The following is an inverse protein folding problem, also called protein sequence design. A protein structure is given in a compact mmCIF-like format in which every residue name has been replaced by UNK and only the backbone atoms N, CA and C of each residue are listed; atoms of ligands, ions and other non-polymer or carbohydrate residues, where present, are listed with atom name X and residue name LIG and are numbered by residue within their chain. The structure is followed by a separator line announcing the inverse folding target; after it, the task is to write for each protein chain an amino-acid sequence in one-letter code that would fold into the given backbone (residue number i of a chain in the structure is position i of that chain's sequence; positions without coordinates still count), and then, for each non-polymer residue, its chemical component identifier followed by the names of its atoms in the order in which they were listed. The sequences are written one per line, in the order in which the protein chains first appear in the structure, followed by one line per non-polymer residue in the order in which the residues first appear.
data_IF_433126920182
#
_entry.id   IF_433126920182
#
_cell.length_a   1.000
_cell.length_b   1.000
_cell.length_c   1.000
_cell.angle_alpha   90.00
_cell.angle_beta   90.00
_cell.angle_gamma   90.00
#
_symmetry.space_group_name_H-M   'P 1'
#
loop_
_entity.id
_entity.type
_entity.pdbx_description
1 polymer ?
#
# COMPACT_ATOMS: atom_id res chain seq x y z
N UNK A 1 15.93 46.83 71.08
CA UNK A 1 16.61 45.94 69.96
C UNK A 1 15.44 45.65 69.22
N UNK A 2 14.99 46.33 67.76
CA UNK A 2 13.85 46.31 67.02
C UNK A 2 14.19 44.93 65.82
N UNK A 3 13.31 43.49 66.29
CA UNK A 3 13.23 42.84 64.70
C UNK A 3 12.91 43.07 63.76
N UNK A 4 13.48 44.09 62.54
CA UNK A 4 13.23 44.38 61.47
C UNK A 4 12.76 43.28 60.30
N UNK A 5 11.73 42.59 60.98
CA UNK A 5 11.06 41.46 59.57
C UNK A 5 11.03 42.12 58.30
N UNK A 6 12.16 41.24 57.57
CA UNK A 6 12.63 41.75 56.09
C UNK A 6 11.19 40.83 55.36
N UNK A 7 10.11 41.73 55.26
CA UNK A 7 9.24 41.48 54.03
C UNK A 7 10.12 41.19 53.02
N UNK A 8 10.58 40.63 52.71
CA UNK A 8 10.63 39.79 50.62
C UNK A 8 9.43 39.89 50.23
N UNK A 9 9.24 40.89 49.65
CA UNK A 9 8.33 41.75 49.02
C UNK A 9 7.87 40.10 48.13
N UNK A 10 6.85 39.38 47.75
CA UNK A 10 6.26 38.53 47.06
C UNK A 10 6.62 38.88 45.22
N UNK A 11 6.52 40.09 45.32
CA UNK A 11 6.31 40.94 44.11
C UNK A 11 8.47 40.60 44.02
N UNK A 12 9.25 41.34 44.42
CA UNK A 12 10.83 40.95 43.89
C UNK A 12 11.24 39.25 44.14
N UNK A 13 10.44 38.78 44.59
CA UNK A 13 10.48 37.19 44.50
C UNK A 13 10.16 36.54 42.82
N UNK A 14 9.04 37.22 42.37
CA UNK A 14 8.51 36.98 40.98
C UNK A 14 9.44 37.61 39.83
N UNK A 15 9.75 38.73 40.46
CA UNK A 15 10.39 39.48 39.40
C UNK A 15 11.70 38.68 39.14
N UNK A 16 12.18 38.36 40.02
CA UNK A 16 13.62 37.09 39.93
C UNK A 16 13.14 35.59 39.15
N UNK A 17 12.01 35.47 39.23
CA UNK A 17 11.07 34.61 38.69
C UNK A 17 11.01 34.59 36.79
N UNK A 18 10.60 36.03 36.87
CA UNK A 18 10.25 35.90 35.38
C UNK A 18 11.91 35.85 34.84
N UNK A 19 12.54 35.24 34.04
CA UNK A 19 13.32 34.96 33.02
C UNK A 19 13.29 36.24 31.88
N UNK A 20 14.14 37.27 32.51
CA UNK A 20 14.04 38.75 31.13
C UNK A 20 14.72 38.22 30.07
N UNK A 21 15.54 37.30 29.69
CA UNK A 21 16.24 36.88 28.75
C UNK A 21 14.89 36.55 27.59
N UNK A 22 15.16 37.41 26.26
CA UNK A 22 14.26 37.28 25.26
C UNK A 22 14.41 35.76 25.09
N UNK A 23 15.55 35.14 24.68
CA UNK A 23 16.13 34.22 24.33
C UNK A 23 15.50 32.78 24.99
N UNK A 24 14.79 33.13 26.24
CA UNK A 24 14.72 31.78 27.01
C UNK A 24 13.81 30.76 26.51
N UNK A 25 12.81 31.09 25.78
CA UNK A 25 12.21 30.42 25.24
C UNK A 25 12.44 30.20 24.03
N UNK A 26 13.10 30.45 23.25
CA UNK A 26 13.62 30.67 21.42
C UNK A 26 14.34 29.59 21.32
N UNK A 27 15.33 28.91 22.24
CA UNK A 27 15.69 27.72 21.91
C UNK A 27 15.68 26.28 22.61
N UNK A 28 16.38 25.56 22.22
CA UNK A 28 16.19 23.93 23.45
C UNK A 28 16.64 24.40 24.21
N UNK A 29 16.13 24.72 25.77
CA UNK A 29 16.22 24.65 26.79
C UNK A 29 15.77 23.57 27.75
N UNK A 30 16.23 23.48 29.03
CA UNK A 30 15.03 22.31 29.93
C UNK A 30 13.81 23.02 29.85
N UNK A 31 13.41 24.06 29.63
CA UNK A 31 11.88 24.24 29.63
C UNK A 31 11.40 24.45 28.24
N UNK A 32 10.15 23.79 27.86
CA UNK A 32 9.61 23.30 26.46
C UNK A 32 9.73 24.97 25.95
N UNK A 33 10.47 24.82 24.72
CA UNK A 33 10.98 26.66 24.48
C UNK A 33 9.75 26.05 22.69
N UNK A 34 9.87 27.18 22.44
CA UNK A 34 9.25 27.81 21.18
C UNK A 34 9.29 26.83 20.14
N UNK A 35 11.01 26.36 19.68
CA UNK A 35 10.88 25.21 18.45
C UNK A 35 10.61 24.28 19.03
N UNK A 36 10.49 23.84 20.07
CA UNK A 36 10.02 22.47 20.76
C UNK A 36 8.34 22.46 20.17
N UNK A 37 7.92 23.55 20.75
CA UNK A 37 6.26 23.50 20.53
C UNK A 37 5.49 23.27 18.86
N UNK A 38 7.09 23.87 18.17
CA UNK A 38 6.59 23.76 16.94
C UNK A 38 7.33 22.74 16.33
N UNK A 39 8.01 21.89 16.70
CA UNK A 39 8.43 21.02 16.42
C UNK A 39 7.28 19.93 16.39
N UNK A 40 6.74 19.88 17.90
CA UNK A 40 5.39 18.93 18.04
C UNK A 40 4.52 19.18 17.19
N UNK A 41 4.12 20.87 17.18
CA UNK A 41 3.01 20.81 15.55
C UNK A 41 3.43 20.07 14.64
N UNK A 42 4.50 19.89 14.25
CA UNK A 42 5.09 19.29 12.69
C UNK A 42 4.52 18.26 12.98
N UNK A 43 5.57 17.56 14.26
CA UNK A 43 5.10 16.13 14.12
C UNK A 43 3.79 15.61 14.28
N UNK A 44 2.64 16.35 15.15
CA UNK A 44 1.26 15.81 15.02
C UNK A 44 0.61 16.02 13.87
N UNK A 45 1.27 17.07 12.67
CA UNK A 45 0.66 17.16 11.17
C UNK A 45 0.99 15.75 10.62
N UNK A 46 2.46 15.38 11.07
CA UNK A 46 2.97 14.15 9.92
C UNK A 46 1.96 13.03 10.36
N UNK A 47 2.05 12.83 11.57
CA UNK A 47 0.89 11.69 11.93
C UNK A 47 -0.35 11.80 11.79
N UNK A 48 -0.95 13.07 11.70
CA UNK A 48 -2.51 13.08 10.96
C UNK A 48 -2.13 13.12 9.24
N UNK A 49 -1.40 13.29 8.57
CA UNK A 49 -1.28 13.20 7.30
C UNK A 49 -1.13 11.34 7.07
N UNK A 50 -0.42 10.73 7.86
CA UNK A 50 0.23 9.34 8.17
C UNK A 50 -0.71 8.42 8.43
N UNK A 51 -1.75 8.74 8.81
CA UNK A 51 -2.91 8.06 9.75
C UNK A 51 -4.53 8.44 8.95
N UNK A 52 -5.05 7.47 8.88
CA UNK A 52 -6.24 7.75 8.41
C UNK A 52 -7.63 7.73 9.81
N UNK A 53 -8.07 8.88 9.91
CA UNK A 53 -8.70 9.07 11.11
C UNK A 53 -10.30 8.40 10.83
N UNK A 54 -10.68 8.26 9.42
CA UNK A 54 -11.82 8.13 9.32
C UNK A 54 -12.08 6.00 9.44
N UNK A 55 -10.82 5.39 9.73
CA UNK A 55 -10.70 4.34 9.81
C UNK A 55 -9.95 3.93 11.29
N UNK A 56 -10.15 4.46 12.32
CA UNK A 56 -10.16 4.16 13.31
C UNK A 56 -8.57 4.67 13.69
N UNK A 57 -7.64 5.12 13.08
CA UNK A 57 -6.71 5.79 13.30
C UNK A 57 -5.41 4.73 12.62
N UNK A 58 -6.15 4.01 11.31
CA UNK A 58 -5.12 3.13 10.93
C UNK A 58 -3.77 3.66 10.22
N UNK A 59 -2.66 3.44 10.44
CA UNK A 59 -1.48 4.00 10.14
C UNK A 59 -1.19 3.76 8.75
N UNK A 60 -0.63 4.51 7.75
CA UNK A 60 0.86 4.11 6.54
C UNK A 60 1.44 3.42 7.22
N UNK A 61 1.63 2.45 6.09
CA UNK A 61 3.24 1.60 7.15
C UNK A 61 3.58 1.13 5.53
N UNK A 62 4.50 1.71 5.06
CA UNK A 62 5.69 0.63 4.01
C UNK A 62 5.77 -0.43 4.52
N UNK A 63 5.28 -1.29 3.31
CA UNK A 63 4.88 -2.48 2.91
C UNK A 63 6.58 -3.63 3.07
N UNK A 64 6.61 -4.48 3.89
CA UNK A 64 7.87 -5.23 3.85
C UNK A 64 8.15 -6.43 2.54
N UNK A 65 8.78 -6.43 2.41
CA UNK A 65 8.58 -7.55 0.96
C UNK A 65 7.92 -8.85 0.96
N UNK A 66 7.76 -9.09 2.34
CA UNK A 66 7.14 -10.50 2.63
C UNK A 66 5.36 -9.96 2.45
N UNK A 67 5.29 -9.28 3.29
CA UNK A 67 3.66 -8.57 3.21
C UNK A 67 3.45 -8.45 1.89
N UNK A 68 4.10 -7.88 0.24
CA UNK A 68 4.02 -7.55 -0.84
C UNK A 68 3.75 -8.54 -1.42
N UNK A 69 4.68 -9.55 -1.44
CA UNK A 69 4.10 -11.26 -1.77
C UNK A 69 2.45 -11.39 -1.55
N UNK A 70 2.40 -11.69 -0.04
CA UNK A 70 0.90 -11.95 0.54
C UNK A 70 -0.51 -11.12 -1.00
N UNK A 71 -0.11 -9.91 -0.40
CA UNK A 71 -0.76 -8.95 -0.78
C UNK A 71 -1.01 -9.35 -2.84
N UNK A 72 -0.14 -10.21 -3.15
CA UNK A 72 0.27 -10.26 -4.45
C UNK A 72 -0.71 -11.42 -4.76
N UNK A 73 -0.49 -12.84 -3.90
CA UNK A 73 -1.01 -13.98 -3.78
C UNK A 73 -2.61 -13.68 -3.81
N UNK A 74 -3.32 -12.89 -2.85
CA UNK A 74 -4.38 -12.03 -2.45
C UNK A 74 -5.22 -11.71 -3.96
N UNK A 75 -4.49 -11.48 -4.56
CA UNK A 75 -4.69 -10.96 -6.11
C UNK A 75 -5.04 -12.33 -7.13
N UNK A 76 -4.39 -13.05 -6.99
CA UNK A 76 -4.74 -14.54 -7.67
C UNK A 76 -5.21 -15.63 -6.72
N UNK A 77 -6.28 -15.29 -5.56
CA UNK A 77 -6.90 -16.54 -5.07
C UNK A 77 -7.37 -17.15 -5.86
N UNK A 78 -7.86 -16.48 -6.80
CA UNK A 78 -9.33 -17.01 -7.74
C UNK A 78 -8.31 -18.32 -9.02
N UNK A 79 -7.11 -17.90 -9.33
CA UNK A 79 -6.80 -18.75 -9.90
C UNK A 79 -5.86 -20.25 -8.89
N UNK A 80 -6.02 -19.93 -7.75
CA UNK A 80 -5.00 -20.95 -6.96
C UNK A 80 -5.89 -21.86 -6.14
N UNK A 81 -7.69 -21.31 -5.83
CA UNK A 81 -8.76 -21.86 -5.82
C UNK A 81 -9.56 -22.04 -6.76
N UNK A 82 -10.31 -22.75 -7.90
CA UNK A 82 -11.47 -22.44 -9.03
C UNK A 82 -12.66 -22.73 -8.71
N UNK A 83 -12.96 -23.34 -7.69
CA UNK A 83 -13.91 -24.38 -6.44
C UNK A 83 -14.79 -22.82 -6.44
N UNK A 84 -13.96 -22.27 -5.40
CA UNK A 84 -13.89 -21.02 -4.70
C UNK A 84 -14.04 -19.66 -5.07
N UNK A 85 -14.88 -19.54 -6.56
CA UNK A 85 -14.53 -18.19 -7.19
C UNK A 85 -15.21 -16.95 -6.13
N UNK A 86 -14.12 -16.12 -5.63
CA UNK A 86 -13.98 -15.19 -4.92
C UNK A 86 -14.60 -14.15 -6.02
N UNK A 87 -15.47 -12.99 -5.37
CA UNK A 87 -15.88 -11.77 -6.38
C UNK A 87 -14.22 -11.22 -6.54
N UNK A 88 -13.95 -11.18 -7.40
CA UNK A 88 -12.64 -9.96 -7.93
C UNK A 88 -12.78 -9.03 -7.98
N UNK A 89 -12.71 -7.80 -7.54
CA UNK A 89 -12.55 -6.83 -7.38
C UNK A 89 -12.37 -5.69 -9.19
N UNK A 90 -12.69 -5.50 -9.86
CA UNK A 90 -13.47 -4.74 -10.97
C UNK A 90 -11.84 -4.58 -11.81
N UNK A 91 -10.87 -3.65 -10.59
CA UNK A 91 -9.56 -3.82 -11.08
C UNK A 91 -8.53 -4.36 -10.09
N UNK A 92 -7.57 -4.97 -10.93
CA UNK A 92 -6.75 -5.50 -10.23
C UNK A 92 -5.42 -4.48 -9.67
N UNK A 93 -5.66 -3.46 -10.30
CA UNK A 93 -4.62 -2.23 -9.80
C UNK A 93 -5.15 -1.77 -8.24
N UNK A 94 -6.37 -2.05 -7.73
CA UNK A 94 -7.02 -1.77 -6.44
C UNK A 94 -6.80 -2.68 -5.60
N UNK A 95 -5.99 -4.02 -5.55
CA UNK A 95 -5.81 -4.77 -4.92
C UNK A 95 -3.97 -4.62 -4.46
N UNK A 96 -4.02 -4.23 -3.17
CA UNK A 96 -2.36 -4.03 -2.61
C UNK A 96 -2.15 -2.16 -2.58
N UNK A 97 -2.58 -1.49 -3.45
CA UNK A 97 -2.46 -0.16 -3.88
C UNK A 97 -2.64 0.85 -2.68
N UNK A 98 -3.56 0.78 -1.56
CA UNK A 98 -4.02 1.24 -0.16
C UNK A 98 -2.45 1.07 0.52
N UNK A 99 -2.29 2.28 0.41
CA UNK A 99 -1.21 2.82 1.24
C UNK A 99 -1.44 2.38 3.31
N UNK A 100 -2.50 2.18 3.57
CA UNK A 100 -3.14 2.05 4.57
C UNK A 100 -3.52 0.66 4.73
N UNK A 101 -2.99 -0.50 5.40
CA UNK A 101 -3.49 -1.81 5.23
C UNK A 101 -2.50 -2.38 6.47
N UNK A 102 -3.22 -3.19 7.27
CA UNK A 102 -2.64 -3.66 8.47
C UNK A 102 -2.85 -5.04 8.63
N UNK A 103 -1.90 -6.06 8.44
CA UNK A 103 -1.93 -7.40 8.61
C UNK A 103 -2.25 -8.34 9.80
N UNK A 104 -3.31 -8.43 9.89
CA UNK A 104 -3.44 -9.15 11.12
C UNK A 104 -4.14 -10.86 10.64
N UNK A 105 -2.69 -11.29 11.70
CA UNK A 105 -2.65 -12.69 12.22
C UNK A 105 -3.82 -13.43 13.30
N UNK A 106 -4.82 -13.55 12.62
CA UNK A 106 -6.02 -14.14 13.21
C UNK A 106 -5.54 -15.37 13.99
N UNK A 107 -5.33 -15.23 15.16
CA UNK A 107 -5.33 -16.50 15.80
C UNK A 107 -6.54 -17.07 16.19
N UNK A 108 -7.17 -17.25 15.49
CA UNK A 108 -8.49 -18.33 15.06
C UNK A 108 -8.81 -19.34 16.22
N UNK A 109 -9.22 -19.50 17.20
CA UNK A 109 -9.59 -20.46 18.50
C UNK A 109 -10.19 -21.56 18.08
N UNK A 110 -8.99 -22.38 17.59
CA UNK A 110 -9.52 -23.74 17.17
C UNK A 110 -7.91 -24.51 16.67
N UNK A 111 -7.09 -23.54 15.52
CA UNK A 111 -5.84 -24.35 15.15
C UNK A 111 -4.62 -24.63 16.20
N UNK A 112 -4.19 -26.08 16.12
CA UNK A 112 -3.32 -26.60 16.84
C UNK A 112 -1.93 -25.55 17.21
N UNK A 113 -1.49 -25.37 18.18
CA UNK A 113 -0.12 -24.42 18.02
C UNK A 113 0.81 -24.67 17.19
N UNK A 114 1.39 -26.06 16.82
CA UNK A 114 2.51 -26.79 16.09
C UNK A 114 1.98 -26.74 14.90
N UNK A 115 0.88 -25.97 14.59
CA UNK A 115 0.62 -25.63 12.64
C UNK A 115 -0.02 -24.33 12.26
N UNK A 116 0.40 -23.78 13.50
CA UNK A 116 0.52 -21.99 13.14
C UNK A 116 1.38 -21.66 12.13
N UNK A 117 1.56 -21.24 11.00
CA UNK A 117 1.90 -20.72 10.39
C UNK A 117 2.73 -19.40 10.05
N UNK A 118 3.36 -18.43 10.08
CA UNK A 118 3.83 -17.45 10.23
C UNK A 118 3.22 -16.27 9.11
N UNK A 119 2.88 -16.59 8.12
CA UNK A 119 2.53 -16.47 6.79
C UNK A 119 1.09 -16.90 5.99
N UNK A 120 0.34 -16.06 5.33
CA UNK A 120 -0.75 -16.76 4.52
C UNK A 120 -0.04 -18.11 3.74
N UNK A 121 1.37 -17.60 2.65
CA UNK A 121 1.88 -18.57 2.27
C UNK A 121 2.66 -19.46 2.57
N UNK A 122 3.21 -19.44 3.82
CA UNK A 122 3.74 -20.67 4.20
C UNK A 122 2.42 -21.78 4.77
N UNK A 123 0.93 -21.30 5.41
CA UNK A 123 -0.05 -21.98 5.62
C UNK A 123 -0.33 -22.63 4.29
N UNK A 124 -0.37 -21.73 3.34
CA UNK A 124 -0.89 -22.43 1.90
C UNK A 124 -0.33 -23.86 1.38
N UNK A 125 0.98 -23.59 0.98
CA UNK A 125 2.20 -24.25 1.27
C UNK A 125 1.98 -26.00 1.73
N UNK A 126 1.84 -25.58 3.13
CA UNK A 126 1.51 -26.69 4.25
C UNK A 126 0.24 -27.54 3.20
N UNK A 127 -1.17 -26.88 3.66
CA UNK A 127 -2.23 -27.36 3.37
C UNK A 127 -2.10 -28.17 2.16
N UNK A 128 -1.27 -27.99 0.91
CA UNK A 128 -1.14 -28.44 -0.58
C UNK A 128 -0.11 -28.49 -0.64
N UNK A 129 0.37 -30.15 -0.78
CA UNK A 129 2.02 -30.20 -0.91
C UNK A 129 1.67 -30.28 -2.18
N UNK A 130 0.60 -30.68 -2.83
CA UNK A 130 0.58 -31.27 -4.42
C UNK A 130 0.38 -29.96 -5.36
N UNK A 131 0.66 -28.65 -4.54
CA UNK A 131 0.14 -27.01 -5.13
C UNK A 131 1.12 -26.68 -6.30
N UNK A 132 2.49 -27.45 -5.67
CA UNK A 132 3.67 -27.07 -6.86
C UNK A 132 3.41 -27.58 -8.46
N UNK A 133 3.18 -28.79 -8.45
CA UNK A 133 2.54 -29.69 -9.52
C UNK A 133 1.51 -28.95 -10.34
N UNK A 134 0.25 -28.92 -9.22
CA UNK A 134 -0.81 -28.50 -9.80
C UNK A 134 -0.64 -26.78 -10.50
N UNK A 135 -0.01 -26.03 -9.95
CA UNK A 135 0.34 -24.91 -10.34
C UNK A 135 1.21 -24.98 -11.74
N UNK A 136 2.51 -26.00 -11.18
CA UNK A 136 3.53 -26.24 -12.65
C UNK A 136 2.81 -26.41 -13.95
N UNK A 137 1.25 -27.54 -13.31
CA UNK A 137 0.47 -28.15 -14.99
C UNK A 137 -0.42 -26.89 -15.49
N UNK A 138 -0.91 -26.25 -14.54
CA UNK A 138 -1.98 -25.44 -14.74
C UNK A 138 -1.27 -23.59 -15.21
N UNK A 139 -0.13 -23.56 -14.93
CA UNK A 139 0.42 -22.31 -15.66
C UNK A 139 1.24 -22.90 -16.81
N UNK A 140 1.59 -23.85 -17.30
CA UNK A 140 2.12 -24.42 -18.54
C UNK A 140 0.86 -24.35 -19.39
N UNK A 141 -0.29 -24.86 -19.30
CA UNK A 141 -1.71 -24.99 -19.66
C UNK A 141 -1.82 -23.79 -20.54
N UNK A 142 -2.28 -22.80 -19.49
CA UNK A 142 -2.63 -21.49 -19.91
C UNK A 142 -1.42 -20.45 -20.32
N UNK A 143 -0.08 -20.60 -19.99
CA UNK A 143 0.79 -20.11 -20.95
C UNK A 143 0.34 -20.47 -22.49
N UNK A 144 0.16 -21.80 -22.92
CA UNK A 144 -0.12 -22.39 -23.97
C UNK A 144 -1.22 -21.75 -24.68
N UNK A 145 -2.39 -21.91 -23.71
CA UNK A 145 -3.53 -21.49 -23.76
C UNK A 145 -3.53 -19.60 -24.87
N UNK A 146 -2.92 -19.11 -24.07
CA UNK A 146 -2.80 -17.65 -24.03
C UNK A 146 -1.26 -17.28 -25.64
N UNK A 147 -0.76 -18.16 -25.86
CA UNK A 147 -0.01 -18.04 -27.01
C UNK A 147 -0.72 -18.28 -28.16
N UNK A 148 -1.68 -19.41 -28.06
CA UNK A 148 -2.63 -19.91 -28.73
C UNK A 148 -3.28 -18.71 -29.31
N UNK A 149 -3.96 -18.07 -28.19
CA UNK A 149 -5.07 -17.21 -28.78
C UNK A 149 -4.38 -15.79 -29.25
N UNK A 150 -3.31 -15.13 -28.85
CA UNK A 150 -2.83 -14.26 -29.11
C UNK A 150 -2.26 -14.55 -30.81
N UNK A 151 -1.82 -15.93 -31.25
CA UNK A 151 -1.45 -15.88 -32.27
C UNK A 151 -2.76 -16.13 -33.15
N UNK A 152 -3.62 -16.55 -33.11
CA UNK A 152 -4.99 -16.15 -33.37
C UNK A 152 -5.62 -14.96 -33.68
N UNK A 153 -5.30 -14.39 -32.60
CA UNK A 153 -5.58 -13.12 -32.65
C UNK A 153 -4.94 -12.42 -33.81
N UNK A 154 -3.23 -12.33 -34.04
CA UNK A 154 -2.15 -11.75 -34.45
C UNK A 154 -2.43 -12.20 -35.82
N UNK A 155 -2.91 -13.58 -36.28
CA UNK A 155 -3.48 -14.21 -37.77
C UNK A 155 -4.25 -12.90 -38.31
N UNK A 156 -5.73 -13.17 -37.42
CA UNK A 156 -7.03 -12.18 -37.73
C UNK A 156 -6.61 -10.85 -38.39
N UNK A 157 -5.52 -10.16 -37.15
CA UNK A 157 -5.79 -8.50 -37.40
C UNK A 157 -4.77 -8.86 -38.76
N UNK A 158 -3.59 -9.57 -39.18
CA UNK A 158 -3.49 -9.86 -40.20
C UNK A 158 -3.73 -9.98 -41.66
N UNK A 159 -4.77 -10.66 -41.51
CA UNK A 159 -5.61 -11.08 -42.56
C UNK A 159 -6.49 -9.40 -43.12
N UNK A 160 -6.94 -8.82 -41.54
CA UNK A 160 -7.80 -7.96 -41.28
C UNK A 160 -6.52 -6.36 -42.23
N UNK A 161 -5.35 -6.46 -41.98
CA UNK A 161 -4.84 -5.56 -42.43
C UNK A 161 -4.77 -5.65 -43.86
N UNK A 162 -4.72 -6.91 -44.47
CA UNK A 162 -4.41 -7.22 -45.82
C UNK A 162 -5.37 -6.81 -46.32
N UNK A 163 -6.80 -6.81 -45.88
CA UNK A 163 -7.87 -6.74 -46.71
C UNK A 163 -8.24 -5.39 -47.13
N UNK A 164 -7.49 -4.64 -45.60
CA UNK A 164 -7.63 -3.39 -45.92
C UNK A 164 -6.73 -2.53 -46.83
N UNK A 165 -5.54 -3.16 -47.15
CA UNK A 165 -4.72 -2.67 -47.87
C UNK A 165 -5.16 -3.29 -49.68
N UNK A 166 -5.72 -3.90 -49.87
CA UNK A 166 -6.47 -4.09 -50.79
C UNK A 166 -7.42 -3.27 -51.39
N UNK A 167 -8.30 -3.19 -50.49
CA UNK A 167 -9.30 -2.03 -50.43
C UNK A 167 -8.79 -0.78 -50.58
N UNK A 168 -7.60 -0.49 -49.98
CA UNK A 168 -6.78 0.85 -50.34
C UNK A 168 -6.53 1.15 -51.86
N UNK A 169 -5.90 -0.38 -52.40
CA UNK A 169 -5.18 -0.23 -53.38
C UNK A 169 -5.82 -0.34 -54.72
N UNK A 170 -7.37 -0.76 -54.05
CA UNK A 170 -8.66 -0.93 -55.52
C UNK A 170 -9.15 0.17 -55.70
N UNK A 171 -9.54 1.19 -54.54
CA UNK A 171 -9.49 2.63 -54.68
C UNK A 171 -8.91 3.40 -55.41
N UNK A 172 -7.63 3.14 -55.31
CA UNK A 172 -7.11 3.94 -56.06
C UNK A 172 -6.38 3.23 -58.13
N UNK A 173 -6.99 2.25 -58.06
CA UNK A 173 -6.89 1.98 -59.47
C UNK A 173 -8.16 2.26 -60.19
N UNK A 174 -9.55 2.40 -59.41
CA UNK A 174 -10.68 2.64 -60.21
C UNK A 174 -10.36 4.59 -60.02
N UNK A 175 -9.28 5.61 -59.76
CA UNK A 175 -9.34 7.03 -60.60
C UNK A 175 -8.74 6.61 -61.37
N UNK A 176 -7.71 5.97 -61.64
CA UNK A 176 -6.69 6.08 -62.67
C UNK A 176 -7.16 6.27 -64.00
N UNK A 177 -8.52 5.00 -64.05
CA UNK A 177 -9.23 4.65 -65.31
C UNK A 177 -10.09 5.81 -65.78
N UNK A 178 -10.44 7.07 -64.80
CA UNK A 178 -11.40 7.63 -65.56
C UNK A 178 -10.51 9.17 -66.08
N UNK A 179 -9.61 8.97 -66.93
CA UNK A 179 -9.26 10.52 -67.51
C UNK A 179 -8.82 9.17 -68.60
#
# INVERSE_FOLDING_TARGET
MSLSSSSINVADMMAKAITTSGDFYSGRNSVQGIQDRKDAIREKRREQKNTLSQWYGMKKKPLSADEKQEIELLKYRNFVDPEHQHQAPKKIADVGESEFMEFGYFTDAGRNKRRRCKSFADEWIEENPQFAEVVATRIKSSIKANQKSKAARAKKAAIEAAKAKEKRMSKRRSKRDVL
#
